data_IF_052393686052
#
_entry.id   IF_052393686052
#
_cell.length_a   1.000
_cell.length_b   1.000
_cell.length_c   1.000
_cell.angle_alpha   90.00
_cell.angle_beta   90.00
_cell.angle_gamma   90.00
#
_symmetry.space_group_name_H-M   'P 1'
#
loop_
_entity.id
_entity.type
_entity.pdbx_description
1 polymer ?
#
# COMPACT_ATOMS: atom_id res chain seq x y z
N UNK A 1 -18.90 7.97 -22.11
CA UNK A 1 -18.66 7.11 -21.06
C UNK A 1 -17.87 7.47 -19.96
N UNK A 2 -17.40 7.55 -19.14
CA UNK A 2 -16.33 7.66 -17.98
C UNK A 2 -15.71 6.32 -17.48
N UNK A 3 -14.50 6.24 -16.80
CA UNK A 3 -13.68 5.52 -16.59
C UNK A 3 -14.14 4.71 -15.12
N UNK A 4 -14.74 3.71 -15.28
CA UNK A 4 -15.28 2.89 -13.93
C UNK A 4 -13.53 2.60 -13.41
N UNK A 5 -13.09 3.36 -11.92
CA UNK A 5 -11.62 2.88 -11.30
C UNK A 5 -12.67 1.75 -10.31
N UNK A 6 -12.09 0.80 -10.26
CA UNK A 6 -12.88 0.02 -8.86
C UNK A 6 -11.82 -0.19 -8.02
N UNK A 7 -10.71 0.24 -8.08
CA UNK A 7 -9.45 0.24 -6.75
C UNK A 7 -8.59 1.10 -6.95
N UNK A 8 -8.39 1.81 -5.94
CA UNK A 8 -6.99 2.48 -6.48
C UNK A 8 -5.87 2.30 -5.20
N UNK A 9 -4.62 2.55 -5.86
CA UNK A 9 -3.54 1.89 -4.69
C UNK A 9 -2.74 3.40 -4.60
N UNK A 10 -2.33 3.58 -3.23
CA UNK A 10 -0.93 4.71 -2.88
C UNK A 10 0.34 4.42 -3.28
N UNK A 11 0.59 4.60 -3.86
CA UNK A 11 2.66 3.99 -4.33
C UNK A 11 2.95 2.28 -4.04
N UNK A 12 4.11 1.93 -4.83
CA UNK A 12 4.56 0.71 -4.66
C UNK A 12 5.82 0.56 -3.75
N UNK A 13 5.83 -0.49 -3.28
CA UNK A 13 6.79 -1.01 -2.65
C UNK A 13 7.16 -0.22 -1.59
N UNK A 14 6.77 0.68 -0.43
CA UNK A 14 7.21 1.66 0.33
C UNK A 14 7.38 1.15 1.45
N UNK A 15 6.22 -0.10 1.53
CA UNK A 15 6.50 -1.03 3.02
C UNK A 15 8.00 -1.24 3.45
N UNK A 16 8.12 -1.23 4.80
CA UNK A 16 9.07 -1.77 5.99
C UNK A 16 10.32 -1.47 5.07
N UNK A 17 11.54 -1.97 4.65
CA UNK A 17 12.60 -1.81 4.39
C UNK A 17 12.62 -1.21 2.78
N UNK A 18 12.24 -1.52 2.10
CA UNK A 18 11.74 -1.06 0.50
C UNK A 18 12.64 -1.65 -0.62
N UNK A 19 12.15 -1.33 -1.69
CA UNK A 19 13.66 -1.36 -2.80
C UNK A 19 13.91 -0.23 -3.20
N UNK A 20 14.43 0.69 -2.67
CA UNK A 20 15.34 1.93 -3.12
C UNK A 20 14.53 2.76 -2.57
N UNK A 21 13.30 3.09 -2.27
CA UNK A 21 12.50 3.51 -1.13
C UNK A 21 11.73 3.42 -0.31
N UNK A 22 11.08 3.97 0.59
CA UNK A 22 10.16 3.69 2.06
C UNK A 22 9.73 4.90 2.27
N UNK A 23 8.62 4.73 2.87
CA UNK A 23 8.05 5.51 3.87
C UNK A 23 7.55 5.35 5.24
N UNK A 24 7.87 5.46 6.18
CA UNK A 24 7.69 5.50 7.68
C UNK A 24 5.84 4.87 7.74
N UNK A 25 5.82 3.95 8.26
CA UNK A 25 4.10 3.69 8.45
C UNK A 25 3.08 4.53 8.60
N UNK A 26 3.88 4.98 9.72
CA UNK A 26 2.85 6.39 10.48
C UNK A 26 2.60 7.50 9.31
N UNK A 27 3.58 7.73 8.48
CA UNK A 27 3.18 9.05 7.24
C UNK A 27 2.38 7.93 6.51
N UNK A 28 2.97 6.75 5.65
CA UNK A 28 1.84 6.58 4.78
C UNK A 28 0.46 6.13 5.10
N UNK A 29 0.00 5.82 6.57
CA UNK A 29 -1.31 5.95 7.11
C UNK A 29 -1.96 6.82 7.21
N UNK A 30 -1.27 8.14 7.12
CA UNK A 30 -1.83 8.86 7.24
C UNK A 30 -2.09 9.45 5.83
N UNK A 31 -1.06 9.18 4.77
CA UNK A 31 -1.27 9.44 3.09
C UNK A 31 -2.92 8.48 2.93
N UNK A 32 -3.21 7.26 3.47
CA UNK A 32 -4.16 6.59 3.02
C UNK A 32 -5.34 7.05 3.73
N UNK A 33 -5.31 7.40 5.11
CA UNK A 33 -6.52 8.51 5.75
C UNK A 33 -6.83 9.55 4.49
N UNK A 34 -5.73 9.85 3.76
CA UNK A 34 -6.08 11.32 2.91
C UNK A 34 -6.84 11.04 1.81
N UNK A 35 -6.22 9.67 1.27
CA UNK A 35 -6.60 9.24 -0.11
C UNK A 35 -8.15 8.61 -0.11
N UNK A 36 -8.09 8.56 1.46
CA UNK A 36 -9.72 7.95 1.31
C UNK A 36 -10.88 9.12 1.63
N UNK A 37 -10.46 10.10 2.35
CA UNK A 37 -11.24 11.37 2.38
C UNK A 37 -11.57 11.69 1.05
N UNK A 38 -10.40 11.97 -0.33
CA UNK A 38 -10.74 12.14 -1.78
C UNK A 38 -11.52 11.53 -2.09
N UNK A 39 -11.22 9.75 -2.13
CA UNK A 39 -11.88 9.33 -2.92
C UNK A 39 -13.54 9.36 -2.31
N UNK A 40 -13.60 9.30 -1.26
CA UNK A 40 -15.13 9.85 -0.70
C UNK A 40 -15.51 11.29 -1.16
N UNK A 41 -14.91 11.81 -1.45
CA UNK A 41 -15.51 13.24 -1.92
C UNK A 41 -15.91 13.39 -3.31
N UNK A 42 -14.69 12.55 -4.25
CA UNK A 42 -14.83 12.58 -5.33
C UNK A 42 -15.81 11.44 -6.26
N UNK A 43 -16.27 10.46 -4.99
CA UNK A 43 -17.42 9.58 -5.73
C UNK A 43 -18.90 9.73 -4.87
N UNK A 44 -19.24 11.00 -4.31
CA UNK A 44 -20.28 11.56 -3.42
C UNK A 44 -21.32 10.89 -4.01
N UNK A 45 -21.75 11.76 -4.72
CA UNK A 45 -23.02 11.36 -5.77
C UNK A 45 -22.75 10.00 -6.29
N UNK A 46 -21.80 9.01 -7.26
CA UNK A 46 -22.00 7.99 -7.49
C UNK A 46 -22.40 6.61 -6.98
N UNK A 47 -22.86 6.11 -7.34
CA UNK A 47 -23.07 4.86 -6.82
C UNK A 47 -22.46 3.43 -6.71
N UNK A 48 -21.62 3.68 -7.31
CA UNK A 48 -19.94 3.30 -7.32
C UNK A 48 -19.05 3.84 -6.53
N UNK A 49 -18.41 3.48 -5.35
CA UNK A 49 -17.29 3.49 -4.33
C UNK A 49 -16.47 2.54 -4.82
N UNK A 50 -15.37 3.12 -4.86
CA UNK A 50 -14.09 2.10 -5.29
C UNK A 50 -13.39 2.02 -3.89
N UNK A 51 -12.76 0.61 -4.16
CA UNK A 51 -12.03 0.33 -2.71
C UNK A 51 -10.45 0.64 -2.69
N UNK A 52 -9.75 0.98 -1.17
CA UNK A 52 -8.83 1.39 -1.54
C UNK A 52 -7.61 0.27 -1.11
N UNK A 53 -6.78 -0.27 -1.71
CA UNK A 53 -5.84 -1.47 -1.49
C UNK A 53 -4.47 -0.73 -1.48
N UNK A 54 -4.19 -1.44 -0.59
CA UNK A 54 -2.62 -1.04 0.20
C UNK A 54 -1.45 -2.31 0.81
N UNK A 55 -0.45 -2.20 1.54
CA UNK A 55 0.63 -1.64 0.45
C UNK A 55 0.94 -1.31 -0.55
N UNK A 56 0.81 -2.73 -1.31
CA UNK A 56 1.40 -3.27 -2.59
C UNK A 56 2.99 -3.24 -2.23
N UNK A 57 3.73 -3.89 -1.17
CA UNK A 57 5.26 -3.76 -1.04
C UNK A 57 5.05 -5.18 -0.23
N UNK A 58 6.53 -5.48 0.10
CA UNK A 58 6.51 -6.60 0.38
C UNK A 58 6.30 -7.07 1.82
N UNK A 59 6.03 -7.95 2.71
CA UNK A 59 5.18 -8.31 3.53
C UNK A 59 6.59 -7.85 4.94
N UNK A 60 6.38 -6.99 5.99
CA UNK A 60 7.45 -7.16 6.89
C UNK A 60 5.91 -6.44 8.38
N UNK A 61 6.42 -7.56 9.01
CA UNK A 61 5.44 -8.11 9.84
C UNK A 61 5.14 -6.91 10.95
N UNK A 62 5.94 -6.32 11.42
CA UNK A 62 5.78 -5.18 12.34
C UNK A 62 5.53 -3.90 11.42
N UNK A 63 5.93 -3.45 10.13
CA UNK A 63 5.12 -2.17 8.97
C UNK A 63 3.85 -2.44 8.68
N UNK A 64 3.27 -3.80 8.79
CA UNK A 64 1.91 -4.25 8.17
C UNK A 64 1.16 -4.22 9.77
N UNK A 65 1.36 -4.84 10.53
CA UNK A 65 0.35 -4.65 11.75
C UNK A 65 0.19 -2.99 12.15
N UNK A 66 1.60 -2.16 12.10
CA UNK A 66 1.38 -0.80 12.38
C UNK A 66 0.33 -0.18 11.88
N UNK A 67 0.49 -0.53 10.21
CA UNK A 67 -0.35 0.21 9.25
C UNK A 67 -1.65 0.07 9.58
N UNK A 68 -2.38 -1.25 9.77
CA UNK A 68 -3.52 -1.15 10.40
C UNK A 68 -4.22 -0.50 11.65
N UNK A 69 -3.00 -0.13 12.52
CA UNK A 69 -3.54 0.73 13.61
C UNK A 69 -3.44 2.00 13.39
N UNK A 70 -2.26 2.57 12.57
CA UNK A 70 -2.12 3.83 12.42
C UNK A 70 -3.59 3.99 11.34
N UNK A 71 -3.37 3.57 10.30
CA UNK A 71 -4.82 3.85 9.55
C UNK A 71 -6.19 3.91 10.31
N UNK A 72 -6.47 2.67 11.31
CA UNK A 72 -7.69 2.35 11.96
C UNK A 72 -8.53 1.56 11.01
N UNK A 73 -9.64 1.38 11.06
CA UNK A 73 -10.82 0.61 10.69
C UNK A 73 -11.49 1.60 9.70
N UNK A 74 -11.75 0.88 8.19
CA UNK A 74 -12.53 1.43 7.18
C UNK A 74 -11.72 2.33 6.49
N UNK A 75 -10.74 2.39 6.48
CA UNK A 75 -9.49 3.33 5.75
C UNK A 75 -9.24 2.36 4.70
N UNK A 76 -8.35 1.11 4.93
CA UNK A 76 -7.95 -0.23 3.94
C UNK A 76 -9.20 -1.13 3.93
N UNK A 77 -9.87 -0.86 2.44
CA UNK A 77 -10.93 -2.07 1.66
C UNK A 77 -9.58 -4.03 1.49
N UNK A 78 -8.97 -3.60 0.96
CA UNK A 78 -7.89 -4.86 0.84
C UNK A 78 -6.74 -4.73 1.24
N UNK A 79 -6.01 -5.30 2.08
CA UNK A 79 -4.36 -5.66 2.44
C UNK A 79 -3.80 -6.22 1.08
N UNK A 80 -2.77 -5.53 0.54
CA UNK A 80 -2.01 -6.03 -0.25
C UNK A 80 -0.64 -6.42 -0.25
N UNK A 81 0.13 -7.56 -0.56
CA UNK A 81 1.69 -7.99 -0.27
C UNK A 81 2.23 -8.51 -1.66
N UNK A 82 3.48 -8.33 -2.35
CA UNK A 82 4.20 -8.93 -3.05
C UNK A 82 5.24 -9.60 -2.67
N UNK A 83 4.87 -11.07 -3.40
CA UNK A 83 5.05 -12.09 -3.15
C UNK A 83 6.04 -12.63 -4.58
N UNK A 84 7.33 -12.88 -4.61
CA UNK A 84 8.30 -13.25 -5.70
C UNK A 84 9.14 -15.03 -5.12
N UNK A 85 9.14 -15.72 -6.20
CA UNK A 85 9.98 -16.83 -5.79
C UNK A 85 11.27 -17.05 -5.99
N UNK A 86 11.86 -15.34 -5.99
CA UNK A 86 13.74 -15.61 -6.37
C UNK A 86 14.84 -15.56 -5.24
N UNK A 87 14.36 -15.52 -3.95
CA UNK A 87 15.44 -15.13 -2.75
C UNK A 87 15.76 -14.19 -2.93
N UNK A 88 16.42 -13.50 -1.61
CA UNK A 88 17.01 -12.30 -1.62
C UNK A 88 17.67 -11.76 -2.92
N UNK A 89 18.03 -11.68 -3.80
CA UNK A 89 19.28 -10.56 -4.88
C UNK A 89 20.30 -10.49 -4.10
N UNK A 90 20.66 -9.55 -2.86
CA UNK A 90 21.78 -9.51 -2.37
C UNK A 90 22.50 -10.96 -1.96
N UNK A 91 22.14 -12.11 -1.98
CA UNK A 91 23.08 -13.48 -1.64
C UNK A 91 23.89 -13.71 -3.05
N UNK A 92 23.11 -12.92 -4.49
CA UNK A 92 23.51 -13.84 -5.64
C UNK A 92 25.32 -12.99 -6.19
N UNK A 93 25.22 -11.83 -5.05
CA UNK A 93 26.06 -10.34 -5.42
C UNK A 93 27.60 -10.78 -4.31
N UNK A 94 27.03 -11.43 -3.54
CA UNK A 94 28.13 -11.26 -2.58
C UNK A 94 28.94 -12.53 -3.21
N UNK A 95 28.98 -13.13 -3.99
CA UNK A 95 29.62 -14.90 -4.24
C UNK A 95 30.66 -14.40 -5.65
N UNK A 96 31.26 -13.52 -6.00
CA UNK A 96 31.54 -12.66 -7.12
C UNK A 96 32.80 -11.63 -6.82
N UNK A 97 33.21 -11.78 -5.87
CA UNK A 97 34.79 -10.83 -5.78
C UNK A 97 35.64 -11.57 -4.54
#
# INVERSE_FOLDING_TARGET
MGYLQADFGAGNELSGKGIGASVGVAQYGKDLIKLKQILSTLYESSKFKPSLVAPGGFYEKYWYERLLQVSGSGIINVLTHHLYNLGPVMSILKGRF
#
